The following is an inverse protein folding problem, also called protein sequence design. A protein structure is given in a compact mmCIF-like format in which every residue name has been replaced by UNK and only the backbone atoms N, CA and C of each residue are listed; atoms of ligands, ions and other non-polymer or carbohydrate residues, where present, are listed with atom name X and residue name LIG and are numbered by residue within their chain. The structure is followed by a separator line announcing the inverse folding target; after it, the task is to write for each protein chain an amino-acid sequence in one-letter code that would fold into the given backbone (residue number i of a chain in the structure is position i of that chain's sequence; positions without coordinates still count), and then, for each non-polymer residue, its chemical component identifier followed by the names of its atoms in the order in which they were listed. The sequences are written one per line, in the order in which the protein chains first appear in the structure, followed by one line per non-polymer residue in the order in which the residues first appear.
data_IF_852527234040
#
_entry.id   IF_852527234040
#
_cell.length_a   1.000
_cell.length_b   1.000
_cell.length_c   1.000
_cell.angle_alpha   90.00
_cell.angle_beta   90.00
_cell.angle_gamma   90.00
#
_symmetry.space_group_name_H-M   'P 1'
#
loop_
_entity.id
_entity.type
_entity.pdbx_description
1 polymer ?
#
# COMPACT_ATOMS: atom_id res chain seq x y z
N UNK A 1 -8.78 26.00 -0.85
CA UNK A 1 -9.44 24.94 -0.31
C UNK A 1 -8.63 23.49 -0.84
N UNK A 2 -8.25 23.37 -2.06
CA UNK A 2 -7.34 22.10 -2.78
C UNK A 2 -5.89 22.18 -2.39
N UNK A 3 -5.40 23.37 -1.90
CA UNK A 3 -4.04 23.33 -1.65
C UNK A 3 -3.64 22.72 -0.40
N UNK A 4 -4.49 22.93 0.51
CA UNK A 4 -4.69 22.61 1.62
C UNK A 4 -4.84 20.58 1.78
N UNK A 5 -5.47 20.61 0.41
CA UNK A 5 -5.78 19.00 0.81
C UNK A 5 -4.49 17.95 0.37
N UNK A 6 -3.74 19.18 -1.06
CA UNK A 6 -2.74 18.15 -1.63
C UNK A 6 -1.33 18.72 -0.18
N UNK A 7 -1.08 19.54 0.11
CA UNK A 7 -0.14 19.21 1.59
C UNK A 7 -0.30 18.63 2.88
N UNK A 8 -1.84 18.41 2.68
CA UNK A 8 -2.23 17.67 3.80
C UNK A 8 -2.04 16.16 3.41
N UNK A 9 -2.51 15.63 2.07
CA UNK A 9 -1.82 14.31 1.90
C UNK A 9 -0.43 14.32 1.86
N UNK A 10 0.39 14.60 1.59
CA UNK A 10 2.14 14.87 1.45
C UNK A 10 2.09 14.92 3.14
N UNK A 11 1.80 15.38 3.76
CA UNK A 11 1.79 15.17 5.13
C UNK A 11 1.73 14.17 5.78
N UNK A 12 0.50 13.51 5.43
CA UNK A 12 -0.41 12.46 6.12
C UNK A 12 0.68 11.66 5.47
N UNK A 13 1.66 11.16 4.16
CA UNK A 13 2.03 9.99 3.61
C UNK A 13 3.85 10.28 4.54
N UNK A 14 3.72 11.48 4.61
CA UNK A 14 5.45 11.63 5.81
C UNK A 14 5.25 11.08 6.83
N UNK A 15 4.26 11.58 7.87
CA UNK A 15 3.58 10.88 9.14
C UNK A 15 3.87 10.02 9.26
N UNK A 16 2.62 9.02 8.04
CA UNK A 16 2.23 7.58 8.05
C UNK A 16 3.79 6.58 7.76
N UNK A 17 4.92 7.32 8.07
CA UNK A 17 6.19 6.69 7.65
C UNK A 17 6.27 5.37 8.60
N UNK A 18 6.00 5.57 9.77
CA UNK A 18 6.37 4.39 10.74
C UNK A 18 5.37 2.94 9.79
N UNK A 19 4.22 3.45 9.55
CA UNK A 19 2.63 2.48 9.13
C UNK A 19 4.02 1.30 8.15
N UNK A 20 4.03 2.46 7.22
CA UNK A 20 4.90 1.64 5.81
C UNK A 20 5.62 1.16 5.84
N UNK A 21 6.57 1.54 7.08
CA UNK A 21 7.47 1.12 7.33
C UNK A 21 7.57 -0.71 8.10
N UNK A 22 6.52 -0.57 9.02
CA UNK A 22 5.84 -2.08 9.18
C UNK A 22 5.06 -2.54 8.33
N UNK A 23 4.55 -1.80 7.46
CA UNK A 23 3.92 -3.10 6.31
C UNK A 23 4.68 -3.62 5.24
N UNK A 24 5.42 -2.32 4.81
CA UNK A 24 6.10 -2.40 3.08
C UNK A 24 7.29 -2.49 3.76
N UNK A 25 8.15 -2.32 4.77
CA UNK A 25 9.48 -2.14 5.13
C UNK A 25 10.18 -3.79 4.76
N UNK A 26 9.45 -5.06 5.05
CA UNK A 26 9.47 -6.54 5.13
C UNK A 26 9.68 -6.80 3.65
N UNK A 27 8.51 -6.30 2.91
CA UNK A 27 8.63 -6.62 1.27
C UNK A 27 9.66 -5.89 0.53
N UNK A 28 10.05 -4.50 0.61
CA UNK A 28 10.92 -4.26 0.25
C UNK A 28 12.22 -4.41 0.59
N UNK A 29 12.41 -5.05 2.32
CA UNK A 29 13.52 -5.41 2.35
C UNK A 29 14.06 -7.10 1.38
N UNK A 30 12.63 -8.23 1.62
CA UNK A 30 12.79 -8.82 0.73
C UNK A 30 13.11 -8.77 -0.75
N UNK A 31 12.77 -7.66 -1.24
CA UNK A 31 13.01 -7.14 -2.67
C UNK A 31 14.72 -6.63 -2.78
N UNK A 32 14.68 -5.77 -1.74
CA UNK A 32 16.37 -5.64 -1.63
C UNK A 32 17.51 -6.58 -1.39
N UNK A 33 17.24 -7.30 -1.03
CA UNK A 33 17.41 -8.90 -0.91
C UNK A 33 17.84 -9.66 -2.15
N UNK A 34 16.92 -9.37 -2.97
CA UNK A 34 17.21 -10.39 -4.17
C UNK A 34 17.66 -9.62 -5.35
N UNK A 35 18.45 -8.53 -5.29
CA UNK A 35 19.35 -7.74 -6.36
C UNK A 35 20.24 -8.30 -6.59
N UNK A 36 20.57 -7.96 -8.18
CA UNK A 36 21.75 -8.23 -8.18
C UNK A 36 23.20 -7.98 -7.54
N UNK A 37 24.27 -8.78 -7.12
CA UNK A 37 25.22 -7.76 -6.04
C UNK A 37 26.17 -7.58 -6.99
N UNK A 38 26.61 -6.08 -6.76
CA UNK A 38 27.52 -5.37 -7.63
C UNK A 38 28.96 -5.46 -6.76
N UNK A 39 29.37 -4.30 -6.71
CA UNK A 39 31.12 -3.61 -6.34
C UNK A 39 30.25 -2.99 -5.76
N UNK A 40 30.53 -2.66 -4.09
CA UNK A 40 29.78 -1.81 -2.80
C UNK A 40 29.62 -0.89 -3.11
N UNK A 41 30.38 0.22 -4.17
CA UNK A 41 30.00 1.29 -4.61
C UNK A 41 28.58 1.23 -5.59
N UNK A 42 28.96 0.22 -6.19
CA UNK A 42 27.59 0.49 -7.30
C UNK A 42 26.68 -0.11 -6.90
N UNK A 43 26.66 -0.91 -5.61
CA UNK A 43 25.67 -2.12 -5.04
C UNK A 43 24.80 -0.16 -4.56
N UNK A 44 24.64 0.60 -3.61
CA UNK A 44 23.95 1.50 -3.55
C UNK A 44 22.70 2.10 -4.51
N UNK A 45 23.67 2.82 -5.56
CA UNK A 45 23.67 3.17 -6.60
C UNK A 45 22.07 2.96 -7.52
N UNK A 46 22.82 1.20 -8.00
CA UNK A 46 21.39 -0.19 -8.26
C UNK A 46 20.20 -0.43 -7.40
N UNK A 47 20.10 -0.22 -5.88
CA UNK A 47 19.49 -0.41 -5.36
C UNK A 47 18.63 1.10 -5.02
N UNK A 48 19.23 2.06 -5.01
CA UNK A 48 18.43 3.07 -5.22
C UNK A 48 17.58 3.08 -6.47
N UNK A 49 18.19 3.11 -7.74
CA UNK A 49 17.59 2.72 -8.73
C UNK A 49 15.97 2.02 -8.77
N UNK A 50 16.27 0.71 -8.33
CA UNK A 50 15.36 0.21 -8.25
C UNK A 50 14.05 0.49 -7.65
N UNK A 51 14.67 1.24 -5.67
CA UNK A 51 13.49 1.44 -4.91
C UNK A 51 12.78 2.59 -5.54
N UNK A 52 13.51 3.16 -6.25
CA UNK A 52 12.67 4.94 -6.89
C UNK A 52 11.55 4.52 -7.92
N UNK A 53 12.63 3.16 -8.94
CA UNK A 53 11.32 2.72 -9.77
C UNK A 53 10.40 1.76 -9.35
N UNK A 54 10.20 1.43 -8.29
CA UNK A 54 9.07 0.74 -7.47
C UNK A 54 7.98 1.88 -6.89
N UNK A 55 8.78 2.85 -6.59
CA UNK A 55 8.39 3.56 -5.85
C UNK A 55 7.14 4.60 -6.54
N UNK A 56 8.34 4.77 -8.00
CA UNK A 56 6.94 5.58 -8.98
C UNK A 56 5.94 5.13 -9.69
N UNK A 57 6.11 3.65 -9.40
CA UNK A 57 4.74 2.71 -9.83
C UNK A 57 3.86 2.81 -8.64
N UNK A 58 4.60 2.62 -7.70
CA UNK A 58 3.60 2.94 -6.57
C UNK A 58 2.56 4.60 -6.36
N UNK A 59 3.33 5.31 -6.91
CA UNK A 59 2.67 6.68 -7.08
C UNK A 59 1.78 6.90 -8.45
N UNK A 60 2.35 6.07 -8.75
CA UNK A 60 1.59 5.67 -10.61
C UNK A 60 0.13 5.38 -10.20
N UNK A 61 0.12 4.22 -9.58
CA UNK A 61 -1.11 3.78 -9.11
C UNK A 61 -2.14 4.61 -8.17
N UNK A 62 -1.46 5.05 -6.94
CA UNK A 62 -2.30 5.53 -6.19
C UNK A 62 -2.92 6.88 -7.16
N UNK A 63 -1.95 7.64 -7.86
CA UNK A 63 -2.36 8.08 -8.91
C UNK A 63 -3.97 8.71 -9.66
N UNK A 64 -3.54 6.79 -10.53
CA UNK A 64 -5.16 5.99 -10.96
C UNK A 64 -5.86 6.16 -10.21
N UNK A 65 -5.79 5.74 -9.00
CA UNK A 65 -6.77 5.13 -7.77
C UNK A 65 -7.91 6.74 -8.16
N UNK A 66 -6.85 7.36 -7.49
CA UNK A 66 -7.61 9.19 -7.10
C UNK A 66 -8.34 9.58 -7.94
N UNK A 67 -7.84 8.93 -9.57
CA UNK A 67 -8.48 9.76 -10.35
C UNK A 67 -9.70 9.12 -10.66
N UNK A 68 -9.53 7.81 -10.68
CA UNK A 68 -10.84 6.85 -11.10
C UNK A 68 -12.07 7.33 -9.91
N UNK A 69 -11.39 7.55 -8.47
CA UNK A 69 -11.80 7.70 -7.53
C UNK A 69 -13.12 9.39 -7.38
N UNK A 70 -12.07 9.89 -7.95
CA UNK A 70 -12.65 11.58 -7.76
C UNK A 70 -13.81 11.89 -8.72
N UNK A 71 -12.89 10.66 -10.26
CA UNK A 71 -13.75 10.64 -11.59
C UNK A 71 -15.21 10.18 -11.40
N UNK A 72 -15.30 9.37 -10.77
CA UNK A 72 -16.59 8.15 -10.72
C UNK A 72 -17.65 9.39 -9.42
N UNK A 73 -16.79 9.99 -8.80
CA UNK A 73 -17.52 10.83 -7.67
C UNK A 73 -18.17 12.13 -8.60
N UNK A 74 -17.47 12.65 -9.53
CA UNK A 74 -18.09 13.68 -10.22
C UNK A 74 -19.33 13.00 -10.91
N UNK A 75 -18.91 12.01 -11.74
CA UNK A 75 -20.09 11.10 -12.25
C UNK A 75 -20.87 10.86 -12.22
N UNK A 76 -20.53 9.85 -10.64
CA UNK A 76 -21.89 9.33 -10.37
C UNK A 76 -22.88 9.99 -9.23
N UNK A 77 -21.94 11.00 -8.95
CA UNK A 77 -22.67 11.73 -7.49
C UNK A 77 -23.90 12.43 -7.87
N UNK A 78 -24.59 12.47 -9.00
CA UNK A 78 -25.93 12.53 -9.01
C UNK A 78 -26.97 11.37 -9.13
N UNK A 79 -26.20 10.20 -9.11
CA UNK A 79 -26.89 9.07 -9.28
C UNK A 79 -26.82 8.16 -8.21
N UNK A 80 -26.12 8.05 -7.32
CA UNK A 80 -25.33 7.01 -5.87
C UNK A 80 -25.46 8.15 -4.46
N UNK A 81 -25.96 7.57 -3.22
CA UNK A 81 -25.54 7.77 -1.58
C UNK A 81 -24.15 7.91 -1.80
N UNK A 82 -23.82 8.97 -1.18
CA UNK A 82 -22.04 9.08 -2.03
C UNK A 82 -21.54 8.47 -0.43
N UNK A 83 -22.36 8.60 0.56
CA UNK A 83 -22.15 7.95 2.30
C UNK A 83 -22.19 6.76 2.08
N UNK A 84 -22.89 6.01 1.46
CA UNK A 84 -22.58 4.49 1.50
C UNK A 84 -21.86 4.06 0.23
N UNK A 85 -21.83 4.39 -0.49
CA UNK A 85 -20.13 4.13 -1.56
C UNK A 85 -18.81 4.34 -0.73
N UNK A 86 -18.44 5.50 0.41
CA UNK A 86 -17.70 6.21 1.45
C UNK A 86 -17.27 4.48 2.04
N UNK A 87 -18.51 4.12 3.01
CA UNK A 87 -19.41 3.26 3.92
C UNK A 87 -18.80 1.75 3.64
N UNK A 88 -18.83 1.61 2.32
CA UNK A 88 -18.75 0.52 1.54
C UNK A 88 -17.27 0.10 1.42
N UNK A 89 -16.51 1.40 0.96
CA UNK A 89 -15.36 1.01 0.85
C UNK A 89 -14.09 1.10 2.08
N UNK A 90 -15.19 1.77 3.30
CA UNK A 90 -14.36 1.53 4.30
C UNK A 90 -14.40 -0.12 5.40
N UNK A 91 -15.53 -0.53 4.97
CA UNK A 91 -15.90 -1.55 5.38
C UNK A 91 -14.95 -2.57 4.97
N UNK A 92 -14.50 -2.87 3.35
CA UNK A 92 -13.86 -3.80 2.66
C UNK A 92 -12.55 -3.19 3.35
N UNK A 93 -11.65 -1.80 3.10
CA UNK A 93 -10.51 -1.71 3.68
C UNK A 93 -10.26 -2.18 5.15
N UNK A 94 -11.32 -2.11 6.14
CA UNK A 94 -10.84 -2.74 7.54
C UNK A 94 -10.87 -4.42 7.43
N UNK A 95 -11.74 -4.75 6.77
CA UNK A 95 -11.44 -6.17 6.51
C UNK A 95 -10.29 -6.53 5.52
N UNK A 96 -9.91 -6.09 4.89
CA UNK A 96 -8.60 -6.25 4.86
C UNK A 96 -7.35 -5.93 5.76
N UNK A 97 -7.61 -5.03 6.18
CA UNK A 97 -6.22 -4.74 7.41
C UNK A 97 -6.21 -5.56 8.48
N UNK A 98 -7.40 -6.07 8.76
CA UNK A 98 -7.82 -7.32 9.64
C UNK A 98 -7.14 -8.17 9.33
N UNK A 99 -7.39 -9.08 8.48
CA UNK A 99 -6.79 -9.73 7.32
C UNK A 99 -5.90 -10.07 7.07
N UNK A 100 -5.08 -8.96 7.03
CA UNK A 100 -3.46 -8.74 6.56
C UNK A 100 -2.74 -8.30 8.00
N UNK A 101 -3.46 -8.20 9.10
CA UNK A 101 -2.67 -7.87 10.51
C UNK A 101 -2.29 -9.22 11.10
N UNK A 102 -3.56 -10.13 11.06
CA UNK A 102 -3.44 -11.41 11.34
C UNK A 102 -2.98 -12.42 10.68
N UNK A 103 -2.36 -11.91 9.17
CA UNK A 103 -1.70 -12.73 8.60
C UNK A 103 0.13 -12.41 9.08
N UNK A 104 0.09 -11.33 9.06
CA UNK A 104 1.60 -10.75 9.36
C UNK A 104 2.40 -11.04 10.98
N UNK A 105 1.26 -10.98 11.72
CA UNK A 105 1.12 -11.95 13.23
C UNK A 105 1.08 -12.98 13.40
N UNK A 106 0.99 -14.05 12.02
CA UNK A 106 1.17 -15.23 11.98
C UNK A 106 0.17 -15.87 13.10
N UNK A 107 -0.80 -15.21 12.92
CA UNK A 107 -1.97 -15.99 14.64
C UNK A 107 -2.50 -16.41 14.05
N UNK A 108 -3.25 -16.34 12.60
CA UNK A 108 -4.16 -16.86 11.68
C UNK A 108 -3.77 -17.70 10.29
N UNK A 109 -3.54 -19.06 9.98
CA UNK A 109 -2.95 -18.86 8.83
C UNK A 109 -4.37 -19.34 7.98
N UNK A 110 -5.72 -18.81 8.64
CA UNK A 110 -7.19 -19.28 8.05
C UNK A 110 -6.91 -18.32 5.98
N UNK A 111 -5.80 -17.26 6.00
CA UNK A 111 -5.75 -17.10 4.37
C UNK A 111 -5.10 -18.29 3.25
N UNK A 112 -4.71 -19.25 4.19
CA UNK A 112 -4.68 -20.47 3.42
C UNK A 112 -5.40 -21.17 3.09
N UNK A 113 -6.65 -21.45 4.29
CA UNK A 113 -7.76 -21.71 3.47
C UNK A 113 -8.66 -20.98 2.31
N UNK A 114 -8.45 -19.82 2.20
CA UNK A 114 -8.62 -19.09 1.42
C UNK A 114 -7.96 -18.84 0.19
N UNK A 115 -6.71 -19.36 0.23
CA UNK A 115 -5.84 -19.50 -0.58
C UNK A 115 -6.05 -20.90 -1.40
N UNK A 116 -6.72 -22.26 -1.02
CA UNK A 116 -7.37 -23.23 -0.80
C UNK A 116 -8.34 -22.66 -2.27
N UNK A 117 -9.22 -21.92 -1.57
CA UNK A 117 -10.37 -20.98 -3.01
C UNK A 117 -9.36 -20.51 -3.81
N UNK A 118 -8.68 -19.65 -3.95
CA UNK A 118 -7.83 -18.98 -4.61
C UNK A 118 -6.73 -19.74 -5.46
N UNK A 119 -6.71 -20.96 -5.25
CA UNK A 119 -5.76 -22.06 -5.99
C UNK A 119 -6.21 -22.06 -7.30
N UNK A 120 -7.76 -21.54 -8.04
CA UNK A 120 -7.72 -21.74 -9.03
C UNK A 120 -7.37 -20.10 -9.69
N UNK A 121 -7.26 -19.39 -9.28
CA UNK A 121 -6.77 -17.84 -9.29
C UNK A 121 -5.46 -17.92 -9.32
N UNK A 122 -4.72 -18.31 -8.43
CA UNK A 122 -3.14 -18.67 -8.38
C UNK A 122 -2.65 -19.63 -9.39
N UNK A 123 -3.34 -20.57 -9.57
CA UNK A 123 -2.79 -21.23 -11.10
C UNK A 123 -2.66 -20.83 -12.19
N UNK A 124 -3.11 -19.38 -12.82
CA UNK A 124 -3.49 -18.79 -13.22
C UNK A 124 -2.37 -17.12 -13.66
N UNK A 125 -2.32 -17.01 -12.05
CA UNK A 125 -1.44 -16.28 -11.33
C UNK A 125 0.14 -16.39 -11.43
N UNK A 126 0.58 -17.77 -10.63
CA UNK A 126 1.52 -18.06 -10.17
C UNK A 126 2.92 -18.42 -11.30
N UNK A 127 2.11 -18.76 -13.06
CA UNK A 127 3.70 -18.46 -14.04
C UNK A 127 3.71 -17.08 -14.19
N UNK A 128 2.56 -15.82 -13.70
CA UNK A 128 2.76 -14.87 -14.15
C UNK A 128 4.06 -14.08 -13.00
N UNK A 129 3.52 -14.53 -11.72
CA UNK A 129 4.26 -14.03 -10.53
C UNK A 129 5.75 -14.27 -10.19
N UNK A 130 6.23 -15.53 -10.87
CA UNK A 130 7.04 -16.81 -10.54
C UNK A 130 7.90 -16.07 -11.83
N UNK A 131 7.42 -15.17 -12.68
CA UNK A 131 8.31 -14.53 -13.81
C UNK A 131 8.69 -13.08 -13.40
N UNK A 132 8.10 -13.01 -12.52
CA UNK A 132 8.54 -11.55 -11.53
C UNK A 132 9.18 -11.61 -10.65
N UNK A 133 9.40 -12.45 -10.01
CA UNK A 133 10.18 -12.65 -8.33
C UNK A 133 10.92 -14.24 -8.94
N UNK A 134 12.59 -13.50 -8.93
CA UNK A 134 12.79 -12.22 -8.36
C UNK A 134 13.17 -11.23 -9.55
N UNK A 135 12.92 -10.00 -9.29
CA UNK A 135 12.71 -8.94 -9.68
C UNK A 135 14.28 -8.20 -10.31
N UNK A 136 14.70 -8.48 -11.69
CA UNK A 136 16.19 -8.51 -11.93
C UNK A 136 16.39 -7.45 -12.66
N UNK A 137 14.72 -6.95 -13.29
CA UNK A 137 14.96 -5.19 -14.42
C UNK A 137 13.99 -4.15 -13.85
N UNK A 138 14.21 -3.07 -14.08
CA UNK A 138 13.88 -2.20 -13.83
C UNK A 138 12.80 -2.07 -14.27
N UNK A 139 12.14 -2.73 -15.22
CA UNK A 139 10.53 -2.72 -15.52
C UNK A 139 9.47 -3.67 -14.93
N UNK A 140 10.31 -4.79 -14.27
CA UNK A 140 9.50 -5.67 -13.25
C UNK A 140 9.26 -4.72 -11.96
N UNK A 141 10.77 -4.04 -11.48
CA UNK A 141 10.29 -3.20 -10.32
C UNK A 141 9.38 -2.28 -10.45
N UNK A 142 9.19 -1.61 -11.74
CA UNK A 142 8.02 -0.87 -11.70
C UNK A 142 6.52 -1.34 -11.68
N UNK A 143 6.40 -2.32 -12.46
CA UNK A 143 5.11 -3.15 -12.60
C UNK A 143 4.89 -3.73 -11.22
N UNK A 144 6.11 -4.37 -10.33
CA UNK A 144 5.99 -4.95 -9.09
C UNK A 144 5.42 -3.43 -8.08
N UNK A 145 5.86 -2.15 -8.39
CA UNK A 145 5.56 -1.22 -7.31
C UNK A 145 3.78 -0.31 -7.55
N UNK A 146 3.19 -1.19 -8.85
CA UNK A 146 2.46 -0.82 -9.59
C UNK A 146 1.32 -1.90 -8.97
N UNK A 147 1.68 -2.93 -8.51
CA UNK A 147 0.48 -4.08 -8.55
C UNK A 147 0.49 -3.99 -6.68
N UNK A 148 1.56 -3.14 -6.03
CA UNK A 148 1.43 -3.14 -4.62
C UNK A 148 0.83 -2.10 -4.22
N UNK A 149 0.46 -0.80 -5.05
CA UNK A 149 0.35 0.35 -4.90
C UNK A 149 -1.71 -0.16 -4.69
N UNK A 150 -2.25 -1.18 -5.36
CA UNK A 150 -3.31 -1.76 -5.28
C UNK A 150 -3.77 -2.51 -3.90
N UNK A 151 -2.82 -2.62 -3.40
CA UNK A 151 -2.91 -3.30 -2.07
C UNK A 151 -4.16 -2.26 -0.89
N UNK A 152 -4.56 -2.68 -0.17
CA UNK A 152 -5.60 -2.15 0.84
C UNK A 152 -5.07 -1.75 2.12
N UNK A 153 -4.76 -0.26 2.17
CA UNK A 153 -3.92 0.21 3.47
C UNK A 153 -4.83 0.86 4.42
N UNK A 154 -4.60 1.46 5.41
CA UNK A 154 -5.65 2.44 6.39
C UNK A 154 -5.27 3.69 5.68
N UNK A 155 -4.22 4.28 5.41
CA UNK A 155 -3.44 5.40 5.25
C UNK A 155 -4.45 5.52 4.06
N UNK A 156 -3.89 4.97 2.60
CA UNK A 156 -4.32 5.12 1.61
C UNK A 156 -5.89 5.47 1.11
N UNK A 157 -6.72 4.55 2.15
CA UNK A 157 -8.22 4.55 1.90
C UNK A 157 -8.57 5.60 2.61
N UNK A 158 -7.81 6.22 3.65
CA UNK A 158 -8.28 7.65 4.32
C UNK A 158 -7.88 8.86 3.29
N UNK A 159 -7.04 8.50 2.45
CA UNK A 159 -6.10 10.10 1.64
C UNK A 159 -7.31 9.78 0.23
N UNK A 160 -7.76 8.63 0.21
CA UNK A 160 -8.60 8.59 -1.29
C UNK A 160 -10.03 9.23 -0.32
N UNK A 161 -10.45 9.23 0.70
CA UNK A 161 -11.61 9.55 0.64
C UNK A 161 -11.58 11.48 0.81
N UNK A 162 -10.63 11.67 0.66
CA UNK A 162 -9.82 13.27 0.04
C UNK A 162 -9.92 13.61 -1.43
N UNK A 163 -9.84 12.41 -1.97
CA UNK A 163 -9.95 12.32 -3.67
C UNK A 163 -11.42 11.79 -3.78
N UNK A 164 -12.13 11.64 -3.08
CA UNK A 164 -13.85 11.25 -3.36
C UNK A 164 -13.85 12.68 -3.20
N UNK A 165 -13.82 13.50 -2.09
CA UNK A 165 -14.44 15.04 -1.88
C UNK A 165 -13.57 16.24 -2.89
N UNK A 166 -12.72 15.99 -3.73
CA UNK A 166 -12.34 16.80 -4.76
C UNK A 166 -13.23 16.77 -5.66
N UNK A 167 -14.14 15.66 -6.08
CA UNK A 167 -15.10 15.34 -7.51
C UNK A 167 -14.25 16.10 -8.83
N UNK A 168 -13.08 15.37 -8.39
CA UNK A 168 -12.44 15.96 -9.93
C UNK A 168 -11.60 14.76 -10.25
N UNK A 169 -10.79 14.05 -11.33
CA UNK A 169 -10.14 13.01 -11.35
C UNK A 169 -8.78 13.80 -11.58
N UNK A 170 -8.73 14.75 -11.80
CA UNK A 170 -7.58 15.38 -11.80
C UNK A 170 -7.27 15.67 -10.43
N UNK A 171 -7.99 16.48 -9.69
CA UNK A 171 -7.68 16.67 -8.04
C UNK A 171 -7.47 15.44 -7.43
N UNK A 172 -8.33 14.54 -7.55
CA UNK A 172 -7.96 13.28 -6.78
C UNK A 172 -6.64 12.68 -7.31
N UNK A 173 -5.86 12.60 -8.83
CA UNK A 173 -4.94 12.10 -8.95
C UNK A 173 -4.14 12.88 -8.19
N UNK A 174 -3.81 13.82 -8.29
CA UNK A 174 -2.94 14.96 -7.61
C UNK A 174 -2.59 14.57 -6.10
N UNK A 175 -3.85 14.45 -5.54
CA UNK A 175 -4.01 14.55 -3.29
C UNK A 175 -3.32 12.75 -3.82
N UNK A 176 -3.40 12.10 -4.41
CA UNK A 176 -2.86 10.58 -4.10
C UNK A 176 -1.58 10.88 -4.43
N UNK A 177 -1.63 11.30 -5.87
CA UNK A 177 0.48 11.37 -5.98
C UNK A 177 1.27 11.96 -4.82
N UNK A 178 0.56 13.29 -4.55
CA UNK A 178 1.43 13.50 -3.24
C UNK A 178 1.53 13.06 -2.12
N UNK A 179 0.43 11.78 -1.70
CA UNK A 179 0.49 11.15 -0.44
C UNK A 179 1.42 10.16 -0.98
N UNK A 180 1.45 9.73 -1.87
CA UNK A 180 2.72 8.56 -2.59
C UNK A 180 3.85 9.26 -2.14
N UNK A 181 4.26 10.69 -2.81
CA UNK A 181 5.69 11.43 -2.38
C UNK A 181 5.90 11.55 -1.23
N UNK A 182 4.63 11.54 -0.57
CA UNK A 182 5.01 11.96 1.20
C UNK A 182 5.68 10.50 1.77
N UNK A 183 5.17 9.47 1.31
CA UNK A 183 5.77 8.28 1.85
C UNK A 183 6.92 7.44 1.05
N UNK A 184 7.89 8.35 0.21
CA UNK A 184 8.79 8.29 -0.38
C UNK A 184 10.01 8.15 0.17
N UNK A 185 10.33 9.59 1.18
CA UNK A 185 11.43 8.89 1.67
C UNK A 185 11.68 8.18 3.31
N UNK A 186 10.45 7.52 3.32
CA UNK A 186 10.49 6.60 4.73
C UNK A 186 10.51 5.16 3.87
N UNK A 187 10.13 5.36 2.68
CA UNK A 187 10.32 3.86 1.89
C UNK A 187 11.48 3.17 1.04
N UNK A 188 12.38 5.18 0.72
CA UNK A 188 13.76 4.42 0.51
C UNK A 188 14.73 4.34 1.55
N UNK A 189 14.29 5.00 2.66
CA UNK A 189 15.04 4.56 4.42
C UNK A 189 15.11 3.36 4.17
N UNK A 190 13.98 2.51 4.53
CA UNK A 190 13.41 1.24 4.66
C UNK A 190 14.02 0.34 3.62
N UNK A 191 14.01 0.36 2.23
CA UNK A 191 14.51 0.07 1.30
C UNK A 191 16.27 -0.40 1.61
N UNK A 192 16.92 1.03 1.90
CA UNK A 192 18.26 1.45 2.19
C UNK A 192 19.04 0.42 2.87
N UNK A 193 18.12 0.31 4.54
CA UNK A 193 18.34 0.13 5.73
C UNK A 193 17.76 -1.52 5.72
N UNK A 194 17.38 -1.66 5.11
CA UNK A 194 16.44 -3.74 4.86
C UNK A 194 17.91 -4.52 5.13
N UNK A 195 18.79 -4.36 4.63
CA UNK A 195 20.12 -5.23 4.94
C UNK A 195 20.73 -5.24 6.27
N UNK A 196 20.55 -4.16 6.95
CA UNK A 196 20.63 -4.05 8.17
C UNK A 196 19.36 -4.28 9.55
N UNK A 197 18.54 -4.42 8.87
CA UNK A 197 17.16 -4.94 9.51
C UNK A 197 16.22 -5.69 9.45
N UNK A 198 16.65 -6.42 8.21
CA UNK A 198 15.96 -7.56 7.89
C UNK A 198 15.60 -8.68 8.77
N UNK A 199 16.86 -8.72 9.42
CA UNK A 199 16.76 -9.73 11.05
C UNK A 199 15.75 -9.49 12.11
N UNK A 200 16.01 -8.20 11.95
CA UNK A 200 14.85 -7.35 13.28
C UNK A 200 13.56 -7.43 12.67
N UNK A 201 13.42 -6.99 11.53
CA UNK A 201 11.68 -7.20 10.72
C UNK A 201 11.29 -8.65 10.67
N UNK A 202 12.25 -9.54 10.74
CA UNK A 202 12.03 -11.00 10.99
C UNK A 202 11.71 -11.53 12.15
N UNK A 203 12.10 -11.00 13.02
CA UNK A 203 11.75 -11.36 14.34
C UNK A 203 10.24 -11.43 14.80
N UNK A 204 10.50 -12.50 15.56
CA UNK A 204 8.39 -13.08 16.21
C UNK A 204 8.09 -11.90 16.59
N UNK A 205 8.38 -11.45 17.48
CA UNK A 205 8.20 -9.90 18.55
C UNK A 205 7.48 -8.75 17.48
N UNK A 206 8.53 -8.24 16.30
CA UNK A 206 8.24 -7.46 15.76
C UNK A 206 6.86 -8.08 14.47
N UNK A 207 6.84 -8.79 14.01
CA UNK A 207 6.00 -8.97 13.37
C UNK A 207 4.79 -9.19 14.10
N UNK A 208 4.68 -10.13 15.63
CA UNK A 208 3.38 -9.67 16.12
C UNK A 208 2.98 -8.52 16.55
N UNK A 209 3.70 -7.73 16.47
CA UNK A 209 3.17 -6.00 17.73
C UNK A 209 2.90 -5.48 16.39
N UNK A 210 3.53 -5.70 14.97
CA UNK A 210 3.08 -4.73 13.30
C UNK A 210 1.67 -5.41 13.43
N UNK A 211 1.54 -6.71 13.44
CA UNK A 211 0.38 -7.04 12.75
C UNK A 211 -0.80 -7.01 13.91
N UNK A 212 -0.43 -7.01 15.60
CA UNK A 212 -1.66 -6.66 16.03
C UNK A 212 -2.19 -4.72 15.93
N UNK A 213 -0.96 -4.70 15.73
CA UNK A 213 -1.47 -3.06 15.49
C UNK A 213 -2.41 -2.92 14.06
N UNK A 214 -1.74 -3.34 13.16
CA UNK A 214 -2.83 -3.55 12.31
C UNK A 214 -4.20 -3.81 11.98
N UNK A 215 -4.33 -5.18 12.95
CA UNK A 215 -6.01 -5.67 13.46
C UNK A 215 -6.35 -4.62 14.49
N UNK A 216 -5.85 -3.81 15.41
CA UNK A 216 -6.33 -2.72 15.86
C UNK A 216 -7.09 -1.31 14.94
N UNK A 217 -6.15 -0.80 13.96
CA UNK A 217 -6.79 -0.23 12.95
C UNK A 217 -7.58 -0.60 12.17
N UNK A 218 -7.79 -1.55 11.79
CA UNK A 218 -8.41 -2.69 11.14
C UNK A 218 -9.87 -2.82 12.25
N UNK A 219 -9.88 -3.17 12.93
CA UNK A 219 -11.48 -3.04 13.73
C UNK A 219 -11.60 -1.54 14.05
N UNK A 220 -10.76 -0.63 14.51
CA UNK A 220 -11.29 0.77 14.68
C UNK A 220 -11.93 1.03 13.42
N UNK A 221 -11.56 1.34 12.23
CA UNK A 221 -12.06 1.39 10.93
C UNK A 221 -13.17 0.52 10.60
N UNK A 222 -13.35 -0.68 10.41
CA UNK A 222 -14.72 -1.31 10.95
C UNK A 222 -15.52 -0.55 12.05
N UNK A 223 -15.40 0.12 13.09
CA UNK A 223 -16.09 0.40 14.37
C UNK A 223 -16.70 1.47 13.81
N UNK A 224 -16.04 2.29 13.16
CA UNK A 224 -16.22 3.45 12.55
C UNK A 224 -17.40 3.53 10.98
N UNK A 225 -16.85 2.47 10.50
CA UNK A 225 -17.97 2.47 9.24
C UNK A 225 -18.86 2.06 9.66
N UNK A 226 -19.24 0.90 10.89
CA UNK A 226 -20.37 0.48 11.33
C UNK A 226 -21.72 1.50 12.06
N UNK A 227 -20.55 2.20 12.90
CA UNK A 227 -21.06 4.14 13.35
C UNK A 227 -21.80 5.11 12.83
N UNK A 228 -21.34 4.74 10.95
CA UNK A 228 -22.03 5.42 10.09
C UNK A 228 -23.08 4.70 9.61
N UNK A 229 -23.20 4.18 9.82
CA UNK A 229 -24.60 3.22 9.32
C UNK A 229 -25.75 3.72 9.93
N UNK A 230 -25.40 3.46 11.01
CA UNK A 230 -26.84 3.89 11.70
C UNK A 230 -27.00 5.51 12.49
#
# INVERSE_FOLDING_TARGET
MIEYSITGAFLVGLMGAGHCIGMCGGLIGAFSSQLPRSTKQNQLALQLRFLFTYNLGRILSYALAGALVGGSASALGMLFDMDLYLITLRLIAGVMMVATGLYIAQIWSGVVQVERAGKFIWRFLSPIASKMVPVKTIPQAFIGGMLWGWLPCGLVYSTLTWAVAANSAAQGAMIMASFGLGTLPALLSAGVAANVFGRWVQNRMVRLVSGSILVIFGLQTLYIAIAQLN
#
